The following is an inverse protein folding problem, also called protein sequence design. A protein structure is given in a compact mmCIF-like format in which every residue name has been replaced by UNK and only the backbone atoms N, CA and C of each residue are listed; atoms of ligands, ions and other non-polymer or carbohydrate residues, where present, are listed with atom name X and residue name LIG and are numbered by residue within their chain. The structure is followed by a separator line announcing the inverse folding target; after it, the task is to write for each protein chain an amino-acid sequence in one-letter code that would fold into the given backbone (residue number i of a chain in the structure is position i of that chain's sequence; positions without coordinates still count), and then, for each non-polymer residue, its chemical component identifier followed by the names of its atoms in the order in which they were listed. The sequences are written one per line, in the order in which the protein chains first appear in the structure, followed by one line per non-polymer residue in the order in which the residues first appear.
data_IF_630878759240
#
_entry.id   IF_630878759240
#
_cell.length_a   1.000
_cell.length_b   1.000
_cell.length_c   1.000
_cell.angle_alpha   90.00
_cell.angle_beta   90.00
_cell.angle_gamma   90.00
#
_symmetry.space_group_name_H-M   'P 1'
#
loop_
_entity.id
_entity.type
_entity.pdbx_description
1 polymer ?
#
# COMPACT_ATOMS: atom_id res chain seq x y z
N UNK A 1 8.05 15.98 -20.38
CA UNK A 1 9.24 14.81 -19.15
C UNK A 1 8.07 14.04 -18.50
N UNK A 2 8.36 12.91 -18.29
CA UNK A 2 7.35 11.42 -17.94
C UNK A 2 7.02 12.27 -16.78
N UNK A 3 6.09 11.71 -15.88
CA UNK A 3 5.33 12.01 -14.96
C UNK A 3 6.38 11.13 -14.00
N UNK A 4 6.10 11.44 -12.85
CA UNK A 4 7.28 10.89 -11.54
C UNK A 4 6.45 10.35 -10.45
N UNK A 5 6.69 8.54 -10.12
CA UNK A 5 5.77 8.03 -9.46
C UNK A 5 5.95 7.67 -8.61
N UNK A 6 5.72 7.93 -7.37
CA UNK A 6 6.72 7.44 -5.76
C UNK A 6 5.90 6.53 -5.47
N UNK A 7 6.44 5.06 -5.35
CA UNK A 7 6.28 4.10 -5.02
C UNK A 7 6.74 4.11 -3.19
N UNK A 8 5.52 3.96 -2.56
CA UNK A 8 5.73 3.54 -1.03
C UNK A 8 6.43 2.19 -1.16
N UNK A 9 7.70 2.11 -0.35
CA UNK A 9 8.10 1.01 -0.08
C UNK A 9 7.49 0.24 1.63
N UNK A 10 8.04 -1.14 1.63
CA UNK A 10 7.79 -1.46 2.51
C UNK A 10 8.85 -1.90 3.01
N UNK A 11 8.95 -2.02 4.84
CA UNK A 11 10.03 -2.33 5.93
C UNK A 11 10.20 -3.52 5.63
N UNK A 12 11.58 -4.41 5.40
CA UNK A 12 12.25 -5.59 5.59
C UNK A 12 13.67 -5.83 6.08
N UNK A 13 13.20 -7.26 6.63
CA UNK A 13 14.92 -7.34 7.07
C UNK A 13 15.49 -8.34 6.15
N UNK A 14 16.83 -7.73 5.72
CA UNK A 14 17.93 -9.15 4.80
C UNK A 14 18.38 -9.59 5.75
N UNK A 15 18.13 -11.23 5.30
CA UNK A 15 18.87 -11.54 5.96
C UNK A 15 18.33 -12.32 7.39
N UNK A 16 17.61 -11.37 7.86
CA UNK A 16 17.46 -11.36 9.34
C UNK A 16 17.78 -10.39 10.17
N UNK A 17 18.74 -9.58 9.35
CA UNK A 17 19.64 -8.23 10.00
C UNK A 17 19.43 -7.23 9.36
N UNK A 18 19.39 -6.89 8.07
CA UNK A 18 19.57 -5.62 7.27
C UNK A 18 18.23 -5.17 7.15
N UNK A 19 17.83 -3.79 7.65
CA UNK A 19 16.65 -3.40 8.01
C UNK A 19 16.49 -2.22 5.91
N UNK A 20 15.58 -2.98 5.10
CA UNK A 20 15.49 -2.35 3.74
C UNK A 20 14.16 -1.54 3.54
N UNK A 21 14.18 -0.78 3.09
CA UNK A 21 13.27 -0.22 1.92
C UNK A 21 13.06 -0.56 1.26
N UNK A 22 12.33 -1.43 0.36
CA UNK A 22 11.94 -2.15 -0.92
C UNK A 22 10.61 -2.65 -1.32
N UNK A 23 10.50 -2.51 -2.85
CA UNK A 23 9.21 -2.53 -3.42
C UNK A 23 9.52 -3.94 -4.60
N UNK A 24 8.16 -4.88 -4.84
CA UNK A 24 8.05 -5.76 -5.80
C UNK A 24 8.79 -5.24 -7.13
N UNK A 25 9.91 -5.61 -7.86
CA UNK A 25 9.82 -5.12 -9.30
C UNK A 25 8.79 -5.25 -10.15
N UNK A 26 7.57 -6.06 -9.76
CA UNK A 26 6.11 -5.37 -10.65
C UNK A 26 5.83 -4.18 -10.76
N UNK A 27 6.00 -3.69 -9.70
CA UNK A 27 5.44 -2.20 -9.01
C UNK A 27 6.45 -1.17 -9.84
N UNK A 28 7.43 -1.23 -10.16
CA UNK A 28 8.35 -0.12 -11.21
C UNK A 28 8.20 -0.35 -12.73
N UNK A 29 8.07 -2.13 -13.07
CA UNK A 29 7.47 -2.49 -14.48
C UNK A 29 6.09 -2.01 -14.15
N UNK A 30 5.16 -1.75 -13.48
CA UNK A 30 3.70 -1.13 -13.80
C UNK A 30 3.85 -0.02 -14.14
N UNK A 31 4.55 0.85 -13.60
CA UNK A 31 4.73 2.25 -13.59
C UNK A 31 5.45 2.66 -14.71
N UNK A 32 6.92 2.22 -15.27
CA UNK A 32 7.45 2.27 -16.34
C UNK A 32 6.74 1.85 -17.44
N UNK A 33 6.49 0.61 -17.71
CA UNK A 33 5.80 0.59 -18.84
C UNK A 33 4.14 0.36 -18.99
N UNK A 34 3.55 0.24 -18.23
CA UNK A 34 2.16 0.75 -18.32
C UNK A 34 1.94 2.14 -18.36
N UNK A 35 2.11 2.51 -17.16
CA UNK A 35 1.55 4.21 -17.09
C UNK A 35 2.71 5.13 -17.78
N UNK A 36 3.85 4.48 -18.53
CA UNK A 36 5.04 5.39 -19.02
C UNK A 36 5.35 6.18 -18.41
N UNK A 37 5.59 6.33 -16.81
CA UNK A 37 5.90 7.21 -15.89
C UNK A 37 7.54 6.75 -15.37
N UNK A 38 7.94 7.69 -14.23
CA UNK A 38 9.00 7.24 -13.80
C UNK A 38 9.10 6.77 -12.51
N UNK A 39 9.19 5.71 -12.15
CA UNK A 39 9.07 4.95 -10.83
C UNK A 39 10.23 5.54 -9.89
N UNK A 40 9.61 5.67 -8.58
CA UNK A 40 10.55 6.40 -7.65
C UNK A 40 10.43 5.72 -6.10
N UNK A 41 11.06 4.79 -6.01
CA UNK A 41 10.86 3.76 -4.82
C UNK A 41 11.03 4.87 -3.78
N UNK A 42 10.21 5.05 -2.68
CA UNK A 42 9.55 5.96 -1.65
C UNK A 42 10.47 5.55 -0.19
N UNK A 43 11.38 5.42 0.70
CA UNK A 43 11.55 5.02 2.21
C UNK A 43 10.29 5.37 2.49
N UNK A 44 9.55 4.54 3.50
CA UNK A 44 8.26 4.56 4.05
C UNK A 44 8.29 5.01 5.71
N UNK A 45 9.35 6.54 5.93
CA UNK A 45 9.86 6.51 7.10
C UNK A 45 9.78 8.00 6.80
N UNK A 46 8.73 8.55 7.93
CA UNK A 46 8.81 9.82 8.03
C UNK A 46 10.24 10.89 9.25
N UNK A 47 10.98 9.87 9.55
CA UNK A 47 12.19 10.46 9.76
C UNK A 47 13.29 10.52 8.95
N UNK A 48 12.66 10.19 8.11
CA UNK A 48 14.04 10.51 6.05
C UNK A 48 13.23 11.14 4.96
N UNK A 49 11.92 11.13 5.17
CA UNK A 49 11.34 12.17 4.53
C UNK A 49 9.88 12.97 4.80
N UNK A 50 9.68 14.20 4.64
CA UNK A 50 8.31 14.54 4.76
C UNK A 50 7.05 14.65 3.63
N UNK A 51 5.70 14.04 3.77
CA UNK A 51 5.02 14.50 3.26
C UNK A 51 4.85 15.54 2.16
N UNK A 52 5.50 16.80 2.80
CA UNK A 52 5.65 18.06 1.86
C UNK A 52 6.84 18.16 0.36
N UNK A 53 7.72 17.20 1.31
CA UNK A 53 9.33 16.72 -0.15
C UNK A 53 8.93 16.07 -1.00
N UNK A 54 7.71 14.80 -0.71
CA UNK A 54 7.07 14.06 -1.22
C UNK A 54 6.34 14.66 -2.23
N UNK A 55 5.16 15.23 -1.75
CA UNK A 55 4.01 16.14 -2.65
C UNK A 55 4.83 16.93 -4.19
N UNK A 56 6.10 17.42 -4.02
CA UNK A 56 6.78 18.28 -4.09
C UNK A 56 7.71 17.71 -4.78
N UNK A 57 8.31 16.24 -5.14
CA UNK A 57 9.37 15.60 -6.14
C UNK A 57 8.12 14.63 -7.46
N UNK A 58 7.01 14.39 -6.64
CA UNK A 58 6.56 13.35 -6.87
C UNK A 58 5.09 14.13 -7.84
N UNK A 59 4.98 13.54 -9.12
CA UNK A 59 3.20 14.06 -9.86
C UNK A 59 2.14 13.08 -8.98
N UNK A 60 2.71 11.87 -8.70
CA UNK A 60 1.66 10.70 -8.48
C UNK A 60 2.10 9.64 -6.98
N UNK A 61 1.42 8.77 -6.53
CA UNK A 61 1.71 7.72 -6.10
C UNK A 61 1.08 6.58 -6.03
N UNK A 62 2.44 5.56 -6.03
CA UNK A 62 1.67 3.73 -5.72
C UNK A 62 1.69 3.37 -4.16
N UNK A 63 0.20 3.30 -3.42
CA UNK A 63 0.62 2.47 -1.84
C UNK A 63 0.93 0.92 -2.43
N UNK A 64 2.07 0.59 -1.88
CA UNK A 64 1.93 -0.52 -2.19
C UNK A 64 1.36 -1.33 -1.53
N UNK A 65 0.81 -3.18 -2.12
CA UNK A 65 0.42 -4.22 -1.19
C UNK A 65 1.87 -4.31 0.12
N UNK A 66 1.42 -4.86 0.97
CA UNK A 66 2.72 -5.28 2.40
C UNK A 66 1.48 -6.18 3.06
N UNK A 67 1.80 -7.12 4.27
CA UNK A 67 1.70 -8.24 5.11
C UNK A 67 1.48 -7.31 6.12
N UNK A 68 1.91 -6.43 6.94
CA UNK A 68 1.45 -5.70 8.08
C UNK A 68 -0.11 -4.86 7.79
N UNK A 69 -0.69 -4.86 8.45
CA UNK A 69 -2.03 -4.14 8.20
C UNK A 69 -1.81 -2.72 8.89
N UNK A 70 -2.62 -1.80 8.56
CA UNK A 70 -2.78 -0.36 9.10
C UNK A 70 -3.50 -0.30 10.99
N UNK A 71 -2.22 0.33 11.51
CA UNK A 71 -2.92 -0.12 12.80
C UNK A 71 -4.34 0.44 13.58
N UNK A 72 -4.77 -0.19 13.92
CA UNK A 72 -6.42 0.06 14.33
C UNK A 72 -6.60 1.54 15.14
N UNK A 73 -5.59 1.83 15.77
CA UNK A 73 -5.73 2.82 16.66
C UNK A 73 -6.00 4.12 15.60
N UNK A 74 -5.66 4.18 13.75
CA UNK A 74 -5.71 5.33 13.50
C UNK A 74 -7.20 5.61 12.78
N UNK A 75 -8.10 4.29 13.13
CA UNK A 75 -9.18 4.33 12.72
C UNK A 75 -10.31 3.85 13.83
N UNK A 76 -9.47 4.56 15.15
CA UNK A 76 -10.38 4.26 16.37
C UNK A 76 -10.87 2.84 16.67
N UNK A 77 -10.20 1.81 16.64
CA UNK A 77 -10.39 0.84 16.76
C UNK A 77 -9.67 0.40 18.18
N UNK A 78 -9.74 -1.07 18.77
CA UNK A 78 -8.80 -1.54 19.98
C UNK A 78 -7.80 -2.44 18.76
N UNK A 79 -6.31 -2.63 19.39
CA UNK A 79 -5.66 -3.60 18.89
C UNK A 79 -6.22 -5.26 19.35
N UNK A 80 -6.27 -6.22 18.90
CA UNK A 80 -6.44 -7.41 19.11
C UNK A 80 -5.09 -8.19 18.49
N UNK A 81 -5.40 -9.70 18.66
CA UNK A 81 -4.60 -10.55 17.91
C UNK A 81 -5.33 -10.87 16.62
N UNK A 82 -6.20 -10.50 15.93
CA UNK A 82 -7.02 -10.55 14.53
C UNK A 82 -6.36 -9.83 13.87
N UNK A 83 -5.78 -8.51 14.21
CA UNK A 83 -5.29 -7.42 13.29
C UNK A 83 -3.51 -7.77 13.01
N UNK A 84 -3.23 -9.18 13.24
CA UNK A 84 -2.00 -9.24 12.92
C UNK A 84 -0.62 -8.50 13.31
N UNK A 85 0.44 -7.85 12.44
CA UNK A 85 1.56 -7.42 12.35
C UNK A 85 0.90 -6.03 11.68
N UNK A 86 1.80 -4.97 12.96
CA UNK A 86 1.78 -3.44 11.81
C UNK A 86 3.01 -3.01 11.22
N UNK A 87 2.63 -1.95 10.37
CA UNK A 87 3.92 -0.63 10.34
C UNK A 87 3.83 0.62 10.56
N UNK A 88 3.64 0.53 11.80
CA UNK A 88 3.36 2.47 12.10
C UNK A 88 4.14 3.75 11.57
N UNK A 89 5.51 2.99 11.28
CA UNK A 89 6.18 4.19 10.78
C UNK A 89 5.84 4.76 8.95
N UNK A 90 5.67 3.36 8.43
CA UNK A 90 4.47 3.50 7.22
C UNK A 90 3.32 4.04 7.38
N UNK A 91 2.28 4.11 8.51
CA UNK A 91 0.93 4.52 8.84
C UNK A 91 1.11 6.16 9.00
N UNK A 92 2.25 6.64 9.81
CA UNK A 92 2.52 7.62 10.24
C UNK A 92 2.94 8.53 8.85
N UNK A 93 3.43 8.32 7.79
CA UNK A 93 4.06 8.80 6.96
C UNK A 93 2.59 8.91 5.80
N UNK A 94 2.02 7.77 5.39
CA UNK A 94 1.06 7.40 3.73
C UNK A 94 -0.22 7.83 4.57
N UNK A 95 -0.67 7.79 5.91
CA UNK A 95 -1.57 8.28 5.89
C UNK A 95 -2.35 10.09 5.90
N UNK A 96 -1.20 10.66 5.96
CA UNK A 96 -1.47 12.10 6.03
C UNK A 96 -0.73 12.55 4.51
N UNK A 97 -0.33 11.47 3.92
CA UNK A 97 0.41 11.74 2.48
C UNK A 97 -0.95 11.48 1.68
N UNK A 98 -2.15 10.75 1.87
CA UNK A 98 -2.95 10.17 1.17
C UNK A 98 -4.32 11.39 1.15
N UNK A 99 -4.13 12.26 2.23
CA UNK A 99 -5.06 13.36 2.44
C UNK A 99 -4.56 14.55 1.78
N UNK A 100 -3.16 14.60 2.01
CA UNK A 100 -2.81 15.54 1.29
C UNK A 100 -2.91 15.46 -0.28
N UNK A 101 -2.80 14.42 -0.99
CA UNK A 101 -3.39 14.13 -2.01
C UNK A 101 -4.18 14.09 -2.64
N UNK A 102 -5.54 13.62 -1.86
CA UNK A 102 -6.97 14.19 -2.16
C UNK A 102 -7.32 15.45 -2.17
N UNK A 103 -6.75 16.20 -1.38
CA UNK A 103 -6.88 17.67 -1.09
C UNK A 103 -6.40 18.57 -2.39
N UNK A 104 -4.79 17.86 -2.87
CA UNK A 104 -4.30 19.03 -3.63
C UNK A 104 -4.88 18.59 -5.27
N UNK A 105 -5.84 17.17 -5.32
CA UNK A 105 -5.90 16.54 -6.78
C UNK A 105 -4.90 15.67 -7.15
N UNK A 106 -3.85 15.57 -6.54
CA UNK A 106 -2.70 14.42 -7.00
C UNK A 106 -2.90 13.46 -6.88
N UNK A 107 -2.79 12.28 -7.67
CA UNK A 107 -2.98 11.17 -8.32
C UNK A 107 -2.51 9.71 -7.11
N UNK A 108 -3.59 9.16 -6.43
CA UNK A 108 -2.63 8.18 -5.48
C UNK A 108 -3.40 6.83 -6.15
N UNK A 109 -2.92 5.76 -5.98
CA UNK A 109 -3.53 4.71 -6.31
C UNK A 109 -2.70 3.51 -5.01
N UNK A 110 -3.64 2.48 -4.69
CA UNK A 110 -3.56 1.91 -3.95
C UNK A 110 -3.63 0.18 -3.85
N UNK A 111 -2.95 -0.67 -3.45
CA UNK A 111 -2.84 -1.93 -4.03
C UNK A 111 -3.04 -2.51 -2.69
N UNK A 112 -4.19 -3.89 -2.41
CA UNK A 112 -4.18 -4.38 -1.34
C UNK A 112 -4.02 -3.79 0.25
N UNK A 113 -2.68 -3.98 0.93
CA UNK A 113 -2.36 -2.65 2.16
C UNK A 113 -2.69 -1.23 1.67
N UNK A 114 -2.08 -0.77 0.65
CA UNK A 114 -2.31 0.71 -0.03
C UNK A 114 -3.94 0.56 -0.49
N UNK A 115 -4.73 0.28 -0.35
CA UNK A 115 -5.91 0.06 -0.65
C UNK A 115 -6.53 0.63 0.54
N UNK A 116 -6.10 -0.09 2.18
CA UNK A 116 -6.65 -0.14 3.39
C UNK A 116 -6.19 1.33 4.35
N UNK A 117 -4.45 1.82 3.66
CA UNK A 117 -4.59 2.99 3.59
C UNK A 117 -5.60 4.06 3.22
N UNK A 118 -5.78 4.35 1.98
CA UNK A 118 -6.74 5.28 1.20
C UNK A 118 -8.17 5.18 2.34
N UNK A 119 -8.74 3.68 2.37
CA UNK A 119 -9.62 3.74 2.96
C UNK A 119 -9.86 4.91 4.44
N UNK A 120 -9.00 3.89 5.47
CA UNK A 120 -8.84 4.40 6.50
C UNK A 120 -8.12 6.36 6.45
N UNK A 121 -7.20 6.39 5.50
CA UNK A 121 -7.23 8.30 5.88
C UNK A 121 -8.44 8.84 5.13
N UNK A 122 -9.51 8.28 4.37
CA UNK A 122 -10.17 8.49 4.06
C UNK A 122 -11.67 8.66 5.21
N UNK A 123 -11.74 8.08 6.36
CA UNK A 123 -12.15 8.42 7.38
C UNK A 123 -13.05 6.39 7.64
N UNK A 124 -12.41 5.74 6.79
CA UNK A 124 -13.15 4.05 6.56
C UNK A 124 -12.41 3.36 7.76
N UNK A 125 -13.43 2.65 8.48
CA UNK A 125 -13.02 1.75 9.30
C UNK A 125 -12.40 0.51 8.62
N UNK A 126 -11.60 -0.79 9.25
CA UNK A 126 -11.12 -2.26 8.39
C UNK A 126 -11.45 -3.07 9.31
N UNK A 127 -12.20 -3.99 8.79
CA UNK A 127 -12.57 -5.49 9.57
C UNK A 127 -11.48 -6.00 9.64
N UNK A 128 -10.81 -6.76 11.15
CA UNK A 128 -9.40 -7.64 11.14
C UNK A 128 -9.37 -8.76 10.47
N UNK A 129 -10.62 -9.31 10.25
CA UNK A 129 -10.49 -10.52 9.22
C UNK A 129 -11.80 -10.89 8.80
N UNK A 130 -11.40 -10.26 7.43
CA UNK A 130 -12.52 -10.66 6.27
C UNK A 130 -13.12 -11.99 6.30
N UNK A 131 -12.12 -12.89 6.63
CA UNK A 131 -12.66 -14.28 5.89
C UNK A 131 -13.82 -14.62 6.31
N UNK A 132 -13.68 -14.97 8.17
CA UNK A 132 -14.69 -14.99 9.01
C UNK A 132 -15.69 -14.64 8.99
N UNK A 133 -16.17 -13.19 8.19
CA UNK A 133 -17.50 -13.28 7.48
C UNK A 133 -17.92 -14.35 6.74
N UNK A 134 -19.34 -14.64 7.30
CA UNK A 134 -20.81 -15.49 5.90
C UNK A 134 -20.03 -15.18 4.24
N UNK A 135 -19.98 -15.65 3.33
CA UNK A 135 -20.00 -15.80 2.26
C UNK A 135 -19.11 -14.77 1.47
N UNK A 136 -17.74 -14.77 2.32
CA UNK A 136 -16.81 -13.97 1.76
C UNK A 136 -15.61 -15.00 1.03
N UNK A 137 -14.90 -14.43 0.10
CA UNK A 137 -14.09 -15.62 -0.41
C UNK A 137 -12.47 -15.35 0.26
N UNK A 138 -11.65 -16.65 0.39
CA UNK A 138 -10.29 -15.93 0.48
C UNK A 138 -9.04 -15.37 -0.57
N UNK A 139 -9.59 -14.63 -0.52
CA UNK A 139 -8.25 -13.68 -1.33
C UNK A 139 -6.98 -13.72 -0.71
N UNK A 140 -6.46 -14.55 -0.04
CA UNK A 140 -4.94 -14.19 0.43
C UNK A 140 -4.11 -15.26 -0.38
N UNK A 141 -3.15 -14.77 -0.67
CA UNK A 141 -1.71 -15.41 -1.71
C UNK A 141 -1.73 -16.67 -1.21
N UNK A 142 -1.66 -17.75 -1.50
CA UNK A 142 -1.70 -19.13 -1.05
C UNK A 142 -0.04 -19.31 -0.32
N UNK A 143 0.15 -19.77 0.88
CA UNK A 143 1.24 -20.12 1.11
C UNK A 143 2.82 -20.44 0.67
N UNK A 144 2.11 -21.15 -0.37
CA UNK A 144 2.72 -22.36 -0.98
C UNK A 144 2.37 -22.19 -2.86
N UNK A 145 3.87 -23.07 -3.53
CA UNK A 145 3.75 -22.58 -4.94
C UNK A 145 4.56 -22.04 -5.23
N UNK A 146 4.85 -21.31 -6.58
CA UNK A 146 5.71 -21.14 -7.40
C UNK A 146 4.72 -19.25 -7.34
N UNK A 147 6.02 -18.47 -7.78
CA UNK A 147 5.11 -16.98 -7.81
C UNK A 147 4.26 -16.68 -9.28
N UNK A 148 4.37 -17.42 -10.29
CA UNK A 148 3.14 -17.14 -10.86
C UNK A 148 1.94 -18.48 -10.47
N UNK A 149 2.02 -18.63 -9.84
CA UNK A 149 0.56 -19.57 -8.98
C UNK A 149 0.26 -18.58 -7.77
N UNK A 150 1.30 -18.18 -7.25
CA UNK A 150 0.47 -16.83 -6.19
C UNK A 150 0.13 -15.57 -6.35
N UNK A 151 0.76 -15.45 -7.96
CA UNK A 151 0.17 -13.95 -8.69
C UNK A 151 -1.11 -14.62 -9.80
N UNK A 152 -1.36 -15.47 -9.90
CA UNK A 152 -2.55 -15.80 -10.78
C UNK A 152 -3.80 -15.16 -10.85
N UNK A 153 -4.71 -14.92 -11.40
CA UNK A 153 -5.52 -14.48 -11.63
C UNK A 153 -6.86 -15.21 -11.12
N UNK A 154 -7.32 -14.87 -10.28
CA UNK A 154 -8.83 -15.90 -9.37
C UNK A 154 -9.95 -15.82 -10.03
N UNK A 155 -10.70 -14.23 -10.12
CA UNK A 155 -11.73 -13.92 -10.78
C UNK A 155 -11.64 -12.82 -11.86
N UNK A 156 -13.31 -12.76 -12.55
CA UNK A 156 -13.45 -11.59 -13.11
C UNK A 156 -13.30 -10.57 -12.54
N UNK A 157 -13.21 -9.39 -13.01
CA UNK A 157 -13.80 -7.98 -12.11
C UNK A 157 -14.48 -7.08 -13.26
N UNK A 158 -15.69 -6.18 -12.72
CA UNK A 158 -16.10 -5.72 -13.44
C UNK A 158 -15.88 -3.61 -13.17
N UNK A 159 -15.93 -3.07 -14.24
CA UNK A 159 -15.66 -1.52 -13.97
C UNK A 159 -16.65 -0.73 -13.32
N UNK A 160 -17.22 -0.11 -12.85
CA UNK A 160 -18.45 0.69 -12.87
C UNK A 160 -18.06 1.95 -13.49
N UNK A 161 -18.89 2.81 -14.21
CA UNK A 161 -18.76 3.80 -14.83
C UNK A 161 -18.54 4.86 -13.22
N UNK A 162 -17.52 5.67 -13.23
CA UNK A 162 -17.72 6.19 -12.24
C UNK A 162 -18.10 7.70 -12.35
#
# INVERSE_FOLDING_TARGET
MRPVIGIISNHYLVHEQYPVHASGTMNGDAIAQVADCIPLIVPADPAQISVQELMATCDGFLLTGGRPNVHPEEYGEVETEAHGSFDRQRDSLVLPLVRACVDLGQPVFGVCRGFQEVAVAMGSTLHPEIRDLPGRSNHRMPPDGTLEEKFALRHAIEFTKG
#
